data_IF_480109207750
#
_entry.id   IF_480109207750
#
_cell.length_a   1.000
_cell.length_b   1.000
_cell.length_c   1.000
_cell.angle_alpha   90.00
_cell.angle_beta   90.00
_cell.angle_gamma   90.00
#
_symmetry.space_group_name_H-M   'P 1'
#
loop_
_entity.id
_entity.type
_entity.pdbx_description
1 polymer ?
#
# COMPACT_ATOMS: atom_id res chain seq x y z
N UNK A 1 3.01 14.57 -15.55
CA UNK A 1 1.93 14.27 -15.51
C UNK A 1 1.96 13.73 -13.91
N UNK A 2 1.23 14.53 -12.88
CA UNK A 2 1.16 14.05 -11.61
C UNK A 2 -0.26 13.75 -11.35
N UNK A 3 -1.11 13.77 -11.98
CA UNK A 3 -2.77 13.62 -11.95
C UNK A 3 -2.57 11.92 -11.98
N UNK A 4 -2.57 11.25 -12.87
CA UNK A 4 -1.64 10.40 -13.34
C UNK A 4 -1.76 8.90 -12.39
N UNK A 5 -0.36 9.63 -11.45
CA UNK A 5 -0.27 8.84 -10.69
C UNK A 5 -1.09 8.67 -8.98
N UNK A 6 -1.28 9.68 -8.78
CA UNK A 6 -2.06 9.71 -7.89
C UNK A 6 -3.34 9.29 -7.67
N UNK A 7 -4.58 9.42 -8.83
CA UNK A 7 -5.67 8.81 -8.95
C UNK A 7 -5.68 7.56 -9.19
N UNK A 8 -4.44 7.04 -10.22
CA UNK A 8 -3.90 5.18 -9.78
C UNK A 8 -3.62 4.63 -8.80
N UNK A 9 -2.56 5.37 -8.27
CA UNK A 9 -2.61 5.05 -6.53
C UNK A 9 -3.61 4.91 -5.36
N UNK A 10 -4.81 6.55 -5.30
CA UNK A 10 -5.34 6.81 -4.17
C UNK A 10 -7.08 6.27 -4.83
N UNK A 11 -7.08 5.76 -5.95
CA UNK A 11 -8.96 5.57 -6.75
C UNK A 11 -9.19 4.69 -6.30
N UNK A 12 -9.15 3.33 -5.54
CA UNK A 12 -9.47 2.35 -5.03
C UNK A 12 -9.38 2.56 -3.61
N UNK A 13 -10.54 1.79 -2.08
CA UNK A 13 -10.56 1.43 -1.49
C UNK A 13 -10.07 0.60 -0.64
N UNK A 14 -9.36 -0.43 -1.73
CA UNK A 14 -8.55 -1.42 -1.27
C UNK A 14 -6.83 -0.65 -1.53
N UNK A 15 -6.92 -0.34 -2.54
CA UNK A 15 -4.96 0.66 -2.72
C UNK A 15 -5.22 1.63 -0.99
N UNK A 16 -5.96 2.20 -1.08
CA UNK A 16 -6.14 3.13 0.39
C UNK A 16 -5.49 1.98 1.53
N UNK A 17 -6.29 0.89 1.55
CA UNK A 17 -6.26 -0.10 2.77
C UNK A 17 -4.61 -0.70 2.85
N UNK A 18 -4.45 -1.47 1.23
CA UNK A 18 -2.92 -1.63 1.60
C UNK A 18 -1.76 -0.99 1.93
N UNK A 19 -1.96 0.76 1.18
CA UNK A 19 -1.26 1.78 1.87
C UNK A 19 -1.28 2.05 2.95
N UNK A 20 -2.76 2.04 3.88
CA UNK A 20 -2.27 1.88 5.15
C UNK A 20 -1.67 0.70 6.05
N UNK A 21 -1.88 -0.38 5.92
CA UNK A 21 -1.45 -1.80 6.42
C UNK A 21 0.20 -1.75 5.99
N UNK A 22 0.72 -1.08 4.99
CA UNK A 22 1.93 -0.93 4.71
C UNK A 22 2.98 0.50 5.20
N UNK A 23 1.97 1.52 5.99
CA UNK A 23 2.64 2.68 6.39
C UNK A 23 3.18 2.53 7.65
N UNK A 24 3.08 1.05 8.15
CA UNK A 24 3.66 0.87 9.60
C UNK A 24 5.41 0.65 8.98
N UNK A 25 6.04 -0.22 7.98
CA UNK A 25 6.66 0.27 7.45
C UNK A 25 7.56 -1.14 7.20
N UNK A 26 6.78 -2.29 8.12
CA UNK A 26 6.63 -3.79 7.81
C UNK A 26 6.82 -4.08 6.51
N UNK A 27 7.31 -4.53 6.00
CA UNK A 27 7.23 -5.48 4.57
C UNK A 27 6.84 -7.21 5.02
N UNK A 28 5.09 -7.00 4.04
CA UNK A 28 4.44 -7.77 4.41
C UNK A 28 4.11 -8.85 3.39
N UNK A 29 3.65 -10.03 3.46
CA UNK A 29 3.37 -11.22 2.56
C UNK A 29 1.75 -10.60 2.20
N UNK A 30 1.28 -11.30 0.81
CA UNK A 30 0.02 -11.22 0.35
C UNK A 30 -0.92 -11.89 1.54
N UNK A 31 -0.41 -12.82 2.13
CA UNK A 31 -1.39 -13.71 3.22
C UNK A 31 -1.56 -12.57 4.28
N UNK A 32 -0.54 -11.87 5.00
CA UNK A 32 -0.20 -10.91 6.21
C UNK A 32 -1.66 -9.40 5.78
N UNK A 33 -1.18 -9.37 4.37
CA UNK A 33 -2.00 -7.98 3.91
C UNK A 33 -4.02 -9.03 3.78
N UNK A 34 -4.28 -10.00 3.39
CA UNK A 34 -5.44 -10.63 3.60
C UNK A 34 -5.88 -10.68 4.67
N UNK A 35 -5.02 -10.83 5.69
CA UNK A 35 -5.43 -11.24 7.51
C UNK A 35 -5.80 -9.72 7.83
N UNK A 36 -5.61 -8.68 7.11
CA UNK A 36 -5.79 -7.19 7.38
C UNK A 36 -6.83 -6.44 6.86
N UNK A 37 -7.16 -7.03 4.94
CA UNK A 37 -7.76 -6.16 4.24
C UNK A 37 -9.10 -7.28 4.15
N UNK A 38 -10.26 -7.29 4.16
CA UNK A 38 -11.04 -7.93 3.22
C UNK A 38 -11.11 -8.05 1.89
N UNK A 39 -10.80 -8.75 1.57
CA UNK A 39 -10.96 -9.00 -0.18
C UNK A 39 -10.36 -9.94 -0.56
N UNK A 40 -11.03 -10.25 -2.19
CA UNK A 40 -10.54 -11.55 -2.69
C UNK A 40 -8.80 -11.55 -2.84
N UNK A 41 -8.49 -12.86 -2.81
CA UNK A 41 -6.76 -12.69 -3.37
C UNK A 41 -6.59 -11.95 -4.79
N UNK A 42 -7.18 -12.40 -5.78
CA UNK A 42 -7.19 -11.95 -7.01
C UNK A 42 -7.30 -10.15 -6.98
N UNK A 43 -8.29 -9.71 -6.49
CA UNK A 43 -8.34 -8.18 -6.65
C UNK A 43 -6.94 -7.64 -5.28
N UNK A 44 -6.54 -8.46 -4.10
CA UNK A 44 -5.56 -7.67 -3.69
C UNK A 44 -4.54 -7.68 -4.57
N UNK A 45 -3.82 -8.69 -5.37
CA UNK A 45 -3.38 -8.91 -6.26
C UNK A 45 -2.42 -7.78 -7.23
N UNK A 46 -4.32 -7.88 -8.11
CA UNK A 46 -4.36 -7.11 -9.28
C UNK A 46 -3.77 -5.54 -8.45
N UNK A 47 -4.50 -4.59 -7.26
CA UNK A 47 -4.04 -3.76 -6.51
C UNK A 47 -2.88 -3.65 -6.20
N UNK A 48 -2.10 -4.61 -5.62
CA UNK A 48 -0.23 -4.30 -5.50
C UNK A 48 0.60 -4.50 -6.96
N UNK A 49 -0.13 -5.06 -8.06
CA UNK A 49 0.41 -4.73 -9.41
C UNK A 49 0.68 -3.60 -9.78
N UNK A 50 -0.61 -2.67 -9.63
CA UNK A 50 -1.00 -1.28 -9.69
C UNK A 50 0.10 -0.29 -9.18
N UNK A 51 -0.13 -1.06 -7.71
CA UNK A 51 0.65 0.04 -6.96
C UNK A 51 2.49 -0.12 -6.85
N UNK A 52 2.66 -1.49 -7.27
CA UNK A 52 4.16 -1.37 -8.21
C UNK A 52 4.63 -0.89 -9.26
N UNK A 53 3.54 -1.08 -9.95
CA UNK A 53 3.83 -0.49 -11.44
C UNK A 53 4.04 1.10 -11.09
N UNK A 54 3.46 2.02 -10.58
CA UNK A 54 3.72 2.86 -10.03
C UNK A 54 4.90 3.34 -9.38
N UNK A 55 5.12 2.25 -8.68
CA UNK A 55 6.62 2.61 -7.60
C UNK A 55 6.28 3.46 -6.29
N UNK A 56 4.69 2.92 -5.51
CA UNK A 56 4.33 3.38 -4.21
C UNK A 56 4.60 2.52 -3.74
N UNK A 57 4.50 0.80 -4.03
CA UNK A 57 5.21 -0.18 -3.57
C UNK A 57 6.30 -0.64 -4.14
N UNK A 58 7.08 -1.54 -3.50
CA UNK A 58 8.11 -2.18 -3.77
C UNK A 58 8.04 -3.89 -3.35
N UNK A 59 8.29 -4.42 -4.27
CA UNK A 59 8.04 -6.26 -4.37
C UNK A 59 9.69 -6.82 -4.01
N UNK A 60 9.24 -7.54 -3.07
CA UNK A 60 10.54 -7.79 -2.43
C UNK A 60 10.60 -9.58 -2.39
N UNK A 61 11.46 -10.31 -2.99
CA UNK A 61 11.79 -11.73 -2.85
C UNK A 61 12.19 -11.98 -1.32
N UNK A 62 11.89 -12.96 -0.28
CA UNK A 62 12.37 -13.43 0.53
C UNK A 62 12.48 -15.49 0.49
N UNK A 63 13.18 -15.71 -0.12
CA UNK A 63 13.23 -17.21 0.07
C UNK A 63 11.90 -17.84 -1.15
N UNK A 64 11.25 -18.11 -1.10
CA UNK A 64 10.22 -18.77 -1.69
C UNK A 64 8.24 -17.57 -1.86
N UNK A 65 8.95 -17.15 -0.89
CA UNK A 65 7.42 -15.60 -0.66
C UNK A 65 8.17 -14.00 -1.11
N UNK A 66 6.99 -13.94 -1.85
CA UNK A 66 6.92 -12.28 -2.28
C UNK A 66 6.63 -11.00 -0.60
N UNK A 67 7.25 -10.60 -0.71
CA UNK A 67 6.64 -9.39 0.95
C UNK A 67 6.66 -7.84 0.16
N UNK A 68 6.05 -7.12 0.25
CA UNK A 68 5.33 -5.86 -0.47
C UNK A 68 5.75 -4.71 0.85
N UNK A 69 6.38 -3.68 0.98
CA UNK A 69 7.07 -2.60 1.68
C UNK A 69 6.14 -1.45 0.74
N UNK A 70 5.88 -1.03 1.52
CA UNK A 70 5.95 0.74 1.23
C UNK A 70 7.49 1.78 0.85
N UNK A 71 7.00 2.07 -0.60
CA UNK A 71 7.88 3.08 -1.16
C UNK A 71 8.68 4.73 -0.12
N UNK A 72 9.06 4.23 0.75
CA UNK A 72 9.28 5.65 1.82
C UNK A 72 10.34 6.44 1.19
N UNK A 73 10.72 6.46 0.00
CA UNK A 73 11.52 7.38 -0.74
C UNK A 73 10.84 8.40 -1.70
N UNK A 74 9.31 8.22 -1.90
CA UNK A 74 9.19 8.93 -2.59
C UNK A 74 7.75 9.68 -1.71
N UNK A 75 7.99 11.43 -1.71
CA UNK A 75 7.69 12.42 -1.36
C UNK A 75 6.29 12.66 -0.87
N UNK A 76 5.33 12.00 -2.06
CA UNK A 76 4.07 11.92 -1.85
C UNK A 76 3.09 11.01 -1.22
N UNK A 77 4.47 9.58 -0.51
CA UNK A 77 4.18 8.49 0.41
C UNK A 77 4.20 9.06 1.77
N UNK A 78 5.22 10.49 2.20
CA UNK A 78 5.70 10.40 3.52
C UNK A 78 4.72 11.38 3.86
N UNK A 79 3.85 12.34 2.75
CA UNK A 79 2.51 12.98 3.13
C UNK A 79 0.93 12.25 3.53
N UNK A 80 1.02 10.69 2.40
CA UNK A 80 -0.19 9.92 2.82
C UNK A 80 0.32 9.21 4.17
N UNK A 81 1.84 8.44 4.96
CA UNK A 81 1.85 8.03 6.23
C UNK A 81 1.23 9.21 7.25
N UNK A 82 1.88 10.75 7.10
CA UNK A 82 1.33 11.43 8.22
C UNK A 82 -0.14 11.41 8.19
N UNK A 83 -0.40 11.33 6.87
CA UNK A 83 -1.97 11.97 7.18
C UNK A 83 -3.13 10.41 7.29
N UNK A 84 -2.11 9.23 7.83
CA UNK A 84 -3.28 8.26 8.02
C UNK A 84 -2.81 7.98 9.98
N UNK A 85 -1.49 8.55 9.95
CA UNK A 85 -0.76 9.11 11.62
C UNK A 85 -1.98 9.51 12.06
N UNK A 86 -2.10 10.90 11.57
CA UNK A 86 -3.00 11.94 11.56
C UNK A 86 -4.48 11.51 12.11
N UNK A 87 -5.12 11.32 11.03
CA UNK A 87 -6.35 10.65 10.87
C UNK A 87 -6.65 9.48 11.94
N UNK A 88 -6.28 8.96 12.28
CA UNK A 88 -6.21 7.40 13.26
C UNK A 88 -5.94 8.12 14.54
N UNK A 89 -5.49 9.41 14.95
CA UNK A 89 -5.48 9.94 16.10
C UNK A 89 -7.11 10.63 16.31
N UNK A 90 -7.48 11.23 15.37
CA UNK A 90 -8.57 12.07 15.01
C UNK A 90 -9.99 11.57 15.41
N UNK A 91 -9.89 9.85 15.80
CA UNK A 91 -11.12 9.30 15.79
C UNK A 91 -11.28 8.52 17.13
N UNK A 92 -11.30 9.89 18.09
CA UNK A 92 -11.54 10.05 19.68
C UNK A 92 -12.85 10.72 20.11
#
# INVERSE_FOLDING_TARGET
>A
MVEDEVEKGLGSPVKLRILRALASGEALTMYELLKKIPTKPTTLRRHLKDLVEIGWVEEQQYATVKKYRMNSGKKALKHLIALFREVSISTD
#
